data_IF_525969035998
#
_entry.id   IF_525969035998
#
_cell.length_a   1.000
_cell.length_b   1.000
_cell.length_c   1.000
_cell.angle_alpha   90.00
_cell.angle_beta   90.00
_cell.angle_gamma   90.00
#
_symmetry.space_group_name_H-M   'P 1'
#
loop_
_entity.id
_entity.type
_entity.pdbx_description
1 polymer ?
#
# COMPACT_ATOMS: atom_id res chain seq x y z
N UNK A 1 -8.79 -0.25 -29.29
CA UNK A 1 -7.78 -0.35 -29.69
C UNK A 1 -6.92 -1.00 -30.09
N UNK A 2 -6.93 -2.61 -29.39
CA UNK A 2 -6.26 -3.82 -29.92
C UNK A 2 -5.95 -4.25 -31.49
N UNK A 3 -7.23 -4.33 -31.97
CA UNK A 3 -7.29 -4.84 -33.14
C UNK A 3 -6.50 -4.18 -34.23
N UNK A 4 -6.65 -2.46 -34.51
CA UNK A 4 -5.77 -1.88 -34.62
C UNK A 4 -4.36 -1.67 -34.89
N UNK A 5 -4.21 -1.94 -33.91
CA UNK A 5 -2.44 -2.36 -33.46
C UNK A 5 -2.22 -3.40 -34.15
N UNK A 6 -2.84 -4.43 -33.89
CA UNK A 6 -2.57 -5.60 -34.83
C UNK A 6 -2.36 -5.57 -36.36
N UNK A 7 -3.57 -4.98 -37.09
CA UNK A 7 -3.83 -4.75 -38.23
C UNK A 7 -2.70 -4.12 -38.73
N UNK A 8 -2.28 -2.89 -38.34
CA UNK A 8 -1.04 -2.10 -38.83
C UNK A 8 0.42 -2.91 -38.58
N UNK A 9 1.07 -3.89 -37.70
CA UNK A 9 1.75 -4.48 -37.75
C UNK A 9 1.89 -5.39 -38.86
N UNK A 10 0.91 -6.26 -38.90
CA UNK A 10 1.20 -7.16 -40.49
C UNK A 10 0.65 -6.71 -41.44
N UNK A 11 0.21 -5.63 -41.83
CA UNK A 11 0.17 -4.67 -42.63
C UNK A 11 1.35 -4.41 -43.13
N UNK A 12 2.16 -3.44 -42.33
CA UNK A 12 3.54 -3.01 -42.76
C UNK A 12 4.87 -4.13 -42.84
N UNK A 13 4.28 -5.29 -42.42
CA UNK A 13 5.64 -6.08 -42.59
C UNK A 13 4.73 -6.99 -44.27
N UNK A 14 3.59 -6.92 -44.15
CA UNK A 14 3.09 -7.43 -45.92
C UNK A 14 3.48 -6.38 -46.80
N UNK A 15 3.56 -5.28 -46.71
CA UNK A 15 4.08 -3.95 -47.15
C UNK A 15 5.65 -4.23 -47.85
N UNK A 16 6.19 -4.60 -46.61
CA UNK A 16 7.71 -4.88 -46.72
C UNK A 16 7.86 -5.82 -47.42
N UNK A 17 7.52 -7.21 -47.41
CA UNK A 17 7.48 -8.02 -48.49
C UNK A 17 7.33 -8.14 -49.83
N UNK A 18 6.22 -7.07 -50.13
CA UNK A 18 5.64 -6.71 -51.61
C UNK A 18 6.66 -5.89 -51.90
N UNK A 19 7.48 -5.01 -51.40
CA UNK A 19 8.60 -4.32 -52.11
C UNK A 19 9.98 -4.61 -52.54
N UNK A 20 10.29 -5.80 -51.64
CA UNK A 20 10.98 -6.88 -52.31
C UNK A 20 10.76 -7.96 -53.00
N UNK A 21 9.76 -8.04 -53.55
CA UNK A 21 8.83 -8.75 -54.52
C UNK A 21 9.71 -10.27 -53.82
N UNK A 22 9.63 -10.24 -52.48
CA UNK A 22 9.96 -11.68 -51.79
C UNK A 22 9.10 -13.00 -52.15
N UNK A 23 7.41 -12.90 -51.77
CA UNK A 23 6.90 -14.20 -52.38
C UNK A 23 5.71 -13.67 -53.27
N UNK A 24 5.88 -14.09 -54.96
CA UNK A 24 4.91 -14.16 -55.90
C UNK A 24 3.87 -14.52 -55.67
N UNK A 25 3.79 -15.78 -55.04
CA UNK A 25 2.76 -16.77 -54.75
C UNK A 25 2.05 -16.49 -53.68
N UNK A 26 2.08 -15.08 -52.67
CA UNK A 26 1.07 -14.88 -52.16
C UNK A 26 0.60 -15.18 -50.53
N UNK A 27 1.41 -16.57 -50.48
CA UNK A 27 1.36 -17.39 -49.13
C UNK A 27 1.89 -16.84 -48.31
N UNK A 28 1.97 -15.93 -47.52
CA UNK A 28 3.08 -15.02 -46.79
C UNK A 28 2.20 -13.91 -46.24
N UNK A 29 0.97 -13.22 -47.39
CA UNK A 29 0.06 -12.52 -47.19
C UNK A 29 -1.11 -13.39 -46.32
N UNK A 30 -1.47 -14.71 -47.54
CA UNK A 30 -2.33 -15.41 -46.58
C UNK A 30 -1.83 -15.58 -44.58
N UNK A 31 -0.73 -16.38 -44.62
CA UNK A 31 -0.44 -16.15 -43.02
C UNK A 31 -0.58 -15.46 -42.26
N UNK A 32 -0.08 -13.87 -42.63
CA UNK A 32 -0.70 -13.00 -41.82
C UNK A 32 -2.07 -12.49 -41.95
N UNK A 33 -2.65 -13.03 -42.60
CA UNK A 33 -4.42 -13.01 -42.60
C UNK A 33 -4.61 -13.86 -41.44
N UNK A 34 -4.68 -15.26 -41.52
CA UNK A 34 -4.85 -16.33 -40.78
C UNK A 34 -4.08 -16.04 -39.37
N UNK A 35 -3.37 -15.35 -39.15
CA UNK A 35 -2.72 -15.31 -38.05
C UNK A 35 -3.67 -13.92 -37.46
N UNK A 36 -3.85 -12.62 -38.08
CA UNK A 36 -5.07 -12.04 -37.78
C UNK A 36 -6.36 -12.29 -37.16
N UNK A 37 -7.12 -12.92 -37.85
CA UNK A 37 -7.78 -13.94 -37.39
C UNK A 37 -8.14 -14.81 -36.26
N UNK A 38 -6.96 -15.52 -36.21
CA UNK A 38 -6.97 -16.34 -35.40
C UNK A 38 -6.76 -15.46 -33.92
N UNK A 39 -6.22 -14.78 -33.70
CA UNK A 39 -5.96 -13.61 -32.61
C UNK A 39 -7.18 -12.51 -32.08
N UNK A 40 -8.16 -12.62 -33.39
CA UNK A 40 -9.43 -11.59 -33.43
C UNK A 40 -10.30 -12.68 -32.71
N UNK A 41 -10.15 -13.98 -33.27
CA UNK A 41 -11.14 -14.87 -32.89
C UNK A 41 -11.29 -15.16 -31.26
N UNK A 42 -9.90 -14.82 -31.12
CA UNK A 42 -9.64 -15.88 -29.82
C UNK A 42 -9.90 -14.56 -28.22
N UNK A 43 -9.77 -13.20 -29.23
CA UNK A 43 -10.55 -12.21 -28.51
C UNK A 43 -11.59 -12.15 -27.73
N UNK A 44 -12.68 -12.67 -29.37
CA UNK A 44 -13.98 -12.30 -29.14
C UNK A 44 -14.51 -13.77 -28.55
N UNK A 45 -14.07 -14.79 -27.77
CA UNK A 45 -14.02 -15.96 -27.11
C UNK A 45 -14.33 -15.29 -25.64
N UNK A 46 -15.22 -15.17 -24.93
CA UNK A 46 -15.70 -15.04 -23.52
C UNK A 46 -14.41 -15.16 -22.71
N UNK A 47 -13.80 -14.90 -21.67
CA UNK A 47 -13.01 -15.26 -20.54
C UNK A 47 -13.58 -16.47 -20.50
N UNK A 48 -12.68 -17.97 -19.93
CA UNK A 48 -13.53 -18.87 -18.97
C UNK A 48 -13.88 -18.42 -17.39
N UNK A 49 -14.71 -19.01 -17.30
CA UNK A 49 -15.32 -18.92 -15.85
C UNK A 49 -14.49 -18.70 -15.14
N UNK A 50 -14.35 -17.79 -14.25
CA UNK A 50 -13.42 -18.01 -12.99
C UNK A 50 -14.18 -18.20 -11.81
N UNK A 51 -13.58 -19.89 -11.48
CA UNK A 51 -13.83 -20.26 -10.20
C UNK A 51 -13.23 -19.71 -9.16
N UNK A 52 -14.34 -20.01 -8.08
CA UNK A 52 -14.36 -19.08 -6.56
C UNK A 52 -12.71 -19.70 -5.94
N UNK A 53 -11.83 -18.68 -5.86
CA UNK A 53 -10.87 -18.65 -5.09
C UNK A 53 -11.05 -19.30 -3.76
N UNK A 54 -10.89 -20.57 -3.38
CA UNK A 54 -10.92 -21.30 -2.02
C UNK A 54 -9.80 -20.20 -0.77
N UNK A 55 -10.54 -19.82 -0.02
CA UNK A 55 -9.81 -19.13 1.59
C UNK A 55 -8.51 -19.84 1.55
N UNK A 56 -7.64 -18.86 2.22
CA UNK A 56 -6.29 -19.59 2.48
C UNK A 56 -6.57 -20.14 3.83
N UNK A 57 -6.24 -21.26 3.61
CA UNK A 57 -6.64 -22.22 5.14
C UNK A 57 -5.92 -21.67 6.43
N UNK A 58 -7.14 -21.48 7.64
CA UNK A 58 -6.32 -20.83 8.51
C UNK A 58 -5.24 -21.78 9.34
N UNK A 59 -3.81 -21.24 9.27
CA UNK A 59 -2.85 -21.66 10.00
C UNK A 59 -2.95 -21.70 11.24
N UNK A 60 -2.82 -22.63 12.27
CA UNK A 60 -3.36 -22.96 14.21
C UNK A 60 -2.23 -22.24 14.53
N UNK A 61 -1.23 -22.64 13.64
CA UNK A 61 -0.13 -21.58 14.25
C UNK A 61 0.34 -20.29 13.57
N UNK A 62 -0.01 -19.49 14.32
CA UNK A 62 0.47 -17.76 14.04
C UNK A 62 2.40 -17.52 13.71
N UNK A 63 2.36 -17.27 12.29
CA UNK A 63 3.59 -17.43 11.59
C UNK A 63 3.70 -16.39 12.02
N UNK A 64 5.57 -16.29 13.00
CA UNK A 64 6.25 -15.23 13.36
C UNK A 64 6.34 -14.46 12.39
N UNK A 65 5.41 -13.06 12.59
CA UNK A 65 5.56 -11.87 11.64
C UNK A 65 6.63 -11.02 11.32
N UNK A 66 7.21 -10.77 9.85
CA UNK A 66 8.30 -10.31 10.16
C UNK A 66 8.17 -8.87 10.58
N UNK A 67 9.07 -8.45 11.33
CA UNK A 67 9.15 -6.88 12.01
C UNK A 67 9.89 -5.90 11.56
N UNK A 68 9.93 -4.79 11.22
CA UNK A 68 10.71 -3.66 9.80
C UNK A 68 10.00 -2.25 10.52
N UNK A 69 11.41 -1.47 10.72
CA UNK A 69 10.88 -0.19 11.82
C UNK A 69 11.03 0.95 10.62
N UNK A 70 11.42 0.52 9.29
CA UNK A 70 11.39 2.09 8.77
C UNK A 70 10.26 2.76 8.49
N UNK A 71 10.73 4.50 8.23
CA UNK A 71 9.60 5.14 8.16
C UNK A 71 7.87 5.03 6.89
N UNK A 72 8.80 4.11 5.86
CA UNK A 72 7.42 4.39 5.45
C UNK A 72 6.55 2.97 5.89
N UNK A 73 6.85 2.11 6.66
CA UNK A 73 6.06 0.91 7.37
C UNK A 73 5.57 1.63 8.68
N UNK A 74 6.22 2.40 8.90
CA UNK A 74 6.01 3.06 10.35
C UNK A 74 4.55 3.97 10.27
N UNK A 75 4.78 4.70 8.79
CA UNK A 75 3.53 5.40 8.26
C UNK A 75 2.21 4.68 7.90
N UNK A 76 2.47 3.30 7.22
CA UNK A 76 1.31 2.41 7.14
C UNK A 76 0.86 2.07 8.59
N UNK A 77 1.54 1.70 9.26
CA UNK A 77 1.26 1.39 10.84
C UNK A 77 0.41 2.15 11.21
N UNK A 78 0.80 3.32 11.04
CA UNK A 78 0.39 4.56 11.82
C UNK A 78 -1.40 5.06 11.14
N UNK A 79 -1.37 4.54 10.05
CA UNK A 79 -3.10 4.77 9.55
C UNK A 79 -4.18 3.41 9.94
N UNK A 80 -3.27 2.34 10.17
CA UNK A 80 -4.50 1.10 10.85
C UNK A 80 -4.30 1.15 12.64
N UNK A 81 -2.83 1.42 12.97
CA UNK A 81 -2.82 1.64 14.59
C UNK A 81 -4.08 2.53 15.33
N UNK A 82 -4.32 2.18 16.52
CA UNK A 82 -5.20 3.23 17.60
C UNK A 82 -4.66 4.06 17.79
N UNK A 83 -4.84 5.36 17.24
CA UNK A 83 -4.52 6.82 17.72
C UNK A 83 -4.55 6.61 18.97
N UNK A 84 -3.68 8.19 19.30
CA UNK A 84 -3.67 7.97 21.04
C UNK A 84 -4.37 8.81 21.78
N UNK A 85 -5.53 9.34 21.29
CA UNK A 85 -6.78 10.04 21.20
C UNK A 85 -7.75 9.18 21.40
N UNK A 86 -7.98 7.85 20.48
CA UNK A 86 -8.44 7.16 21.10
C UNK A 86 -8.14 5.86 21.88
N UNK A 87 -7.06 6.15 22.23
CA UNK A 87 -6.44 5.18 23.61
C UNK A 87 -6.93 5.82 25.37
N UNK A 88 -7.01 6.90 25.22
CA UNK A 88 -7.36 7.69 26.18
C UNK A 88 -9.14 7.52 26.21
N UNK A 89 -10.02 8.21 24.79
CA UNK A 89 -11.20 7.60 24.78
C UNK A 89 -11.52 5.63 25.35
N UNK A 90 -10.81 5.19 24.69
CA UNK A 90 -11.20 3.73 25.57
C UNK A 90 -10.52 3.45 26.88
N UNK A 91 -10.23 4.32 27.68
CA UNK A 91 -9.68 4.61 29.10
C UNK A 91 -11.23 4.83 29.83
N UNK A 92 -11.62 4.18 30.77
CA UNK A 92 -12.71 4.49 31.70
C UNK A 92 -12.43 4.86 33.22
N UNK A 93 -12.41 5.62 33.73
CA UNK A 93 -12.67 5.81 35.19
C UNK A 93 -13.38 5.20 36.24
N UNK A 94 -13.48 4.29 37.28
CA UNK A 94 -13.68 3.64 38.04
C UNK A 94 -14.47 4.50 38.65
N UNK A 95 -15.72 4.08 39.32
CA UNK A 95 -16.65 4.86 40.40
C UNK A 95 -16.98 6.31 39.82
N UNK A 96 -16.59 6.92 38.73
CA UNK A 96 -17.60 8.34 37.99
C UNK A 96 -18.38 7.53 37.02
N UNK A 97 -18.84 8.21 36.38
CA UNK A 97 -20.02 8.30 35.36
C UNK A 97 -19.40 8.52 34.30
N UNK A 98 -19.10 8.33 33.14
CA UNK A 98 -18.87 9.41 31.86
C UNK A 98 -19.81 9.86 31.34
N UNK A 99 -18.94 11.08 30.46
CA UNK A 99 -19.32 12.14 29.80
C UNK A 99 -19.50 11.71 28.13
N UNK A 100 -20.85 11.47 28.57
CA UNK A 100 -21.59 10.71 26.55
C UNK A 100 -21.67 11.69 26.06
N UNK A 101 -21.77 11.47 24.26
CA UNK A 101 -21.76 12.65 23.84
C UNK A 101 -23.60 12.87 23.33
N UNK A 102 -24.34 12.32 24.02
CA UNK A 102 -26.29 12.54 24.13
C UNK A 102 -26.27 12.60 25.27
N UNK A 103 -25.62 12.46 26.44
CA UNK A 103 -25.72 12.02 28.11
C UNK A 103 -26.60 11.04 28.01
N UNK A 104 -26.77 11.02 29.73
CA UNK A 104 -27.66 10.01 30.37
C UNK A 104 -27.09 8.09 30.16
N UNK A 105 -25.73 8.34 29.70
CA UNK A 105 -25.04 6.80 29.42
C UNK A 105 -25.84 6.44 28.12
N UNK A 106 -25.81 6.87 26.90
CA UNK A 106 -26.32 7.28 25.43
C UNK A 106 -25.06 7.84 24.89
N UNK A 107 -25.26 6.97 23.39
CA UNK A 107 -24.11 7.29 22.64
C UNK A 107 -22.88 7.09 23.17
N UNK A 108 -21.63 7.96 21.82
CA UNK A 108 -20.37 7.54 22.33
C UNK A 108 -19.91 8.25 23.33
N UNK A 109 -19.10 6.73 24.30
CA UNK A 109 -18.08 7.60 25.80
C UNK A 109 -17.07 8.39 25.21
N UNK A 110 -16.58 9.23 25.79
CA UNK A 110 -15.23 10.00 25.79
C UNK A 110 -14.22 9.44 26.84
N UNK A 111 -14.63 8.40 27.44
CA UNK A 111 -13.44 7.85 28.39
C UNK A 111 -12.69 8.93 29.53
N UNK A 112 -11.46 8.74 29.51
CA UNK A 112 -10.87 9.82 30.24
C UNK A 112 -10.56 11.35 29.63
N UNK A 113 -10.91 10.99 28.12
CA UNK A 113 -11.08 12.64 27.30
C UNK A 113 -11.86 13.49 27.86
N UNK A 114 -13.19 13.46 28.29
CA UNK A 114 -14.62 13.85 29.02
C UNK A 114 -13.78 14.97 30.27
N UNK A 115 -13.49 14.43 31.47
CA UNK A 115 -13.24 14.81 32.26
C UNK A 115 -12.11 16.51 32.10
N UNK A 116 -11.43 16.88 31.63
CA UNK A 116 -10.70 17.93 31.10
C UNK A 116 -11.41 18.98 30.69
N UNK A 117 -12.19 19.37 31.27
CA UNK A 117 -12.70 20.66 30.73
C UNK A 117 -13.72 20.95 29.26
N UNK A 118 -15.22 21.13 30.39
CA UNK A 118 -16.39 21.93 29.45
C UNK A 118 -15.71 22.67 27.98
N UNK A 119 -16.40 21.95 27.45
CA UNK A 119 -16.54 22.64 25.54
C UNK A 119 -15.35 22.58 24.74
N UNK A 120 -14.50 22.21 25.04
CA UNK A 120 -13.00 22.44 24.16
C UNK A 120 -12.26 21.22 24.24
N UNK A 121 -12.61 20.21 22.98
CA UNK A 121 -12.36 19.40 22.59
C UNK A 121 -10.89 19.59 21.74
N UNK A 122 -10.20 19.97 22.23
CA UNK A 122 -8.82 20.19 21.36
C UNK A 122 -7.30 19.75 22.19
N UNK A 123 -7.21 18.57 22.46
CA UNK A 123 -6.13 17.74 22.43
C UNK A 123 -5.05 19.04 22.03
N UNK A 124 -4.37 19.68 23.07
CA UNK A 124 -2.64 20.16 22.21
C UNK A 124 -1.81 18.88 21.63
N UNK A 125 -1.97 19.20 20.92
CA UNK A 125 -0.13 18.26 20.28
C UNK A 125 1.12 18.01 21.47
N UNK A 126 0.99 16.95 22.21
CA UNK A 126 1.92 16.67 23.15
C UNK A 126 3.38 17.29 21.94
N UNK A 127 3.89 18.43 22.50
CA UNK A 127 5.11 18.65 22.15
C UNK A 127 6.39 17.56 22.27
N UNK A 128 6.70 16.78 21.81
CA UNK A 128 7.73 15.55 21.89
C UNK A 128 9.05 16.60 22.13
N UNK A 129 9.38 16.83 23.57
CA UNK A 129 10.44 17.10 23.83
C UNK A 129 11.80 16.42 23.47
N UNK A 130 12.34 16.33 22.87
CA UNK A 130 13.24 16.06 22.59
C UNK A 130 14.48 16.20 23.53
N UNK A 131 14.36 15.26 24.56
CA UNK A 131 14.84 15.26 25.28
C UNK A 131 17.46 14.62 25.10
N UNK A 132 17.37 15.79 24.60
CA UNK A 132 19.14 15.53 24.06
C UNK A 132 19.43 14.81 25.39
N UNK A 133 20.29 13.63 25.52
CA UNK A 133 20.83 12.98 26.25
C UNK A 133 22.74 13.67 26.15
N UNK A 134 22.77 14.54 27.18
CA UNK A 134 24.04 14.99 27.10
C UNK A 134 24.69 13.60 27.40
N UNK A 135 25.77 13.38 26.20
CA UNK A 135 26.69 12.22 27.25
C UNK A 135 27.88 13.16 27.05
N UNK A 136 28.46 13.08 28.00
CA UNK A 136 29.86 13.74 28.75
C UNK A 136 30.83 13.46 28.51
N UNK A 137 31.41 13.55 27.33
CA UNK A 137 32.84 13.53 27.05
C UNK A 137 33.72 13.66 27.91
N UNK A 138 34.32 12.44 28.71
CA UNK A 138 35.31 12.53 29.52
C UNK A 138 36.13 12.28 28.42
N UNK A 139 37.34 13.80 29.20
CA UNK A 139 38.22 14.12 28.68
C UNK A 139 39.58 13.22 28.66
N UNK A 140 39.82 11.89 27.28
CA UNK A 140 40.59 11.64 26.67
C UNK A 140 42.15 12.48 26.37
N UNK A 141 43.27 12.26 26.40
CA UNK A 141 44.55 13.10 26.42
C UNK A 141 44.75 12.61 24.50
N UNK A 142 44.34 13.28 23.87
CA UNK A 142 45.06 12.65 22.45
C UNK A 142 46.85 12.77 22.59
N UNK A 143 47.74 11.99 22.47
CA UNK A 143 49.18 12.11 22.39
C UNK A 143 48.99 12.25 20.80
N UNK A 144 50.22 13.38 20.40
CA UNK A 144 50.35 13.83 19.22
C UNK A 144 51.46 12.87 18.53
N UNK A 145 51.17 11.89 17.53
CA UNK A 145 52.00 11.35 16.93
C UNK A 145 52.32 12.28 16.16
N UNK A 146 54.00 12.24 16.28
CA UNK A 146 54.96 13.39 15.59
C UNK A 146 55.58 12.16 14.30
N UNK A 147 55.11 12.05 13.50
CA UNK A 147 55.69 11.64 11.87
C UNK A 147 56.51 12.37 11.31
N UNK A 148 57.80 11.49 11.16
CA UNK A 148 59.01 12.47 10.50
C UNK A 148 58.56 12.23 9.13
#
# INVERSE_FOLDING_TARGET
MLAGRLLVAKSTLAARVDSTRGDLSGNTRKAFWEEIRKKIGKWQEPSPAKQPKLLAVPDYSDPKKKKRGGRRLRRMKERYAITDMRKLANRIQFGIPEETSLGDGLGVGFGMLGPAGIGKLRQTKLAKKLKEKHYGLTSGTFSKIKRI
#
